data_IF_179237649797
#
_entry.id   IF_179237649797
#
_cell.length_a   1.000
_cell.length_b   1.000
_cell.length_c   1.000
_cell.angle_alpha   90.00
_cell.angle_beta   90.00
_cell.angle_gamma   90.00
#
_symmetry.space_group_name_H-M   'P 1'
#
loop_
_entity.id
_entity.type
_entity.pdbx_description
1 polymer ?
#
# COMPACT_ATOMS: atom_id res chain seq x y z
N UNK A 1 -16.62 5.21 33.32
CA UNK A 1 -14.98 5.55 32.77
C UNK A 1 -14.51 4.36 33.42
N UNK A 2 -13.46 4.08 33.27
CA UNK A 2 -12.76 2.95 33.86
C UNK A 2 -12.93 2.64 35.21
N UNK A 3 -12.64 3.72 36.51
CA UNK A 3 -12.85 3.49 37.68
C UNK A 3 -14.12 3.84 38.24
N UNK A 4 -15.00 3.89 37.37
CA UNK A 4 -16.33 4.21 37.68
C UNK A 4 -17.04 3.87 36.50
N UNK A 5 -17.49 2.65 36.05
CA UNK A 5 -18.25 2.22 35.01
C UNK A 5 -19.81 3.21 35.15
N UNK A 6 -20.60 3.06 33.97
CA UNK A 6 -21.62 3.30 33.53
C UNK A 6 -22.32 2.48 32.95
N UNK A 7 -22.71 1.48 33.63
CA UNK A 7 -22.99 0.35 33.23
C UNK A 7 -24.74 0.36 31.98
N UNK A 8 -25.32 1.32 32.79
CA UNK A 8 -26.44 1.23 31.94
C UNK A 8 -26.28 2.01 30.42
N UNK A 9 -25.41 2.81 30.37
CA UNK A 9 -24.92 3.55 29.40
C UNK A 9 -24.37 2.31 28.29
N UNK A 10 -23.09 1.55 28.97
CA UNK A 10 -22.52 0.41 28.47
C UNK A 10 -23.50 -0.58 28.00
N UNK A 11 -24.26 -0.97 28.62
CA UNK A 11 -25.02 -1.97 27.86
C UNK A 11 -25.97 -1.54 27.17
N UNK A 12 -26.13 -0.20 27.18
CA UNK A 12 -27.09 0.29 25.59
C UNK A 12 -26.41 0.19 24.28
N UNK A 13 -25.15 0.66 24.61
CA UNK A 13 -24.37 0.94 23.60
C UNK A 13 -23.44 -0.55 23.01
N UNK A 14 -23.80 -1.53 23.99
CA UNK A 14 -23.98 -3.05 23.47
C UNK A 14 -25.26 -3.75 22.52
N UNK A 15 -25.93 -3.20 23.12
CA UNK A 15 -27.16 -3.97 23.03
C UNK A 15 -27.74 -2.93 21.55
N UNK A 16 -27.27 -1.69 21.48
CA UNK A 16 -27.28 -1.14 19.81
C UNK A 16 -26.38 -1.68 19.15
N UNK A 17 -25.13 -1.96 19.43
CA UNK A 17 -23.90 -2.93 18.31
C UNK A 17 -24.74 -3.96 18.01
N UNK A 18 -25.40 -5.17 18.39
CA UNK A 18 -25.66 -6.13 18.30
C UNK A 18 -27.17 -6.09 17.42
N UNK A 19 -28.04 -4.92 17.89
CA UNK A 19 -29.47 -4.38 17.30
C UNK A 19 -28.85 -4.27 15.55
N UNK A 20 -27.67 -3.52 15.49
CA UNK A 20 -27.54 -2.90 13.96
C UNK A 20 -26.68 -3.87 13.40
N UNK A 21 -26.52 -5.56 13.88
CA UNK A 21 -25.31 -5.91 13.25
C UNK A 21 -26.83 -7.41 13.03
N UNK A 22 -27.77 -7.17 13.25
CA UNK A 22 -29.15 -7.87 13.37
C UNK A 22 -30.11 -7.79 12.43
N UNK A 23 -29.55 -6.49 12.06
CA UNK A 23 -30.50 -5.53 11.24
C UNK A 23 -30.41 -5.46 10.07
N UNK A 24 -31.16 -6.33 9.11
CA UNK A 24 -30.98 -7.01 8.08
C UNK A 24 -30.95 -5.56 6.85
N UNK A 25 -32.18 -5.04 6.81
CA UNK A 25 -32.15 -3.74 6.40
C UNK A 25 -31.43 -3.01 6.02
N UNK A 26 -30.75 -2.50 7.41
CA UNK A 26 -29.64 -2.23 7.42
C UNK A 26 -28.35 -2.35 6.69
N UNK A 27 -27.87 -3.88 6.78
CA UNK A 27 -26.76 -4.52 6.86
C UNK A 27 -27.04 -4.20 5.05
N UNK A 28 -28.17 -4.88 4.18
CA UNK A 28 -28.42 -4.63 3.24
C UNK A 28 -27.93 -3.12 2.19
N UNK A 29 -28.16 -2.07 2.83
CA UNK A 29 -28.01 -0.51 2.61
C UNK A 29 -26.29 -0.54 2.92
N UNK A 30 -26.20 -0.66 3.76
CA UNK A 30 -24.35 -0.64 4.30
C UNK A 30 -23.53 -1.85 3.71
N UNK A 31 -23.56 -2.60 3.26
CA UNK A 31 -22.99 -3.57 2.30
C UNK A 31 -22.22 -2.58 1.09
N UNK A 32 -23.04 -2.34 0.04
CA UNK A 32 -23.07 -1.09 -0.84
C UNK A 32 -21.97 0.16 -0.66
N UNK A 33 -22.25 0.22 0.35
CA UNK A 33 -21.24 1.84 0.90
C UNK A 33 -19.90 1.11 1.38
N UNK A 34 -19.91 -0.03 2.57
CA UNK A 34 -18.63 -0.35 2.60
C UNK A 34 -17.81 -0.91 1.73
N UNK A 35 -18.18 -1.15 0.80
CA UNK A 35 -17.56 -2.04 -0.51
C UNK A 35 -16.30 -0.72 -0.75
N UNK A 36 -16.69 0.33 -1.28
CA UNK A 36 -16.20 1.27 -1.88
C UNK A 36 -15.61 1.81 -0.70
N UNK A 37 -15.98 1.84 0.21
CA UNK A 37 -14.73 2.75 1.72
C UNK A 37 -13.81 1.49 1.60
N UNK A 38 -13.91 0.11 1.85
CA UNK A 38 -12.59 -1.26 1.72
C UNK A 38 -11.93 -1.03 0.14
N UNK A 39 -12.41 -0.65 -0.86
CA UNK A 39 -11.72 -0.29 -2.37
C UNK A 39 -10.86 1.10 -1.76
N UNK A 40 -11.04 1.87 -1.51
CA UNK A 40 -10.43 3.21 -0.96
C UNK A 40 -9.13 3.04 -0.14
N UNK A 41 -9.35 2.28 1.02
CA UNK A 41 -8.95 2.32 2.13
C UNK A 41 -7.68 1.19 1.78
N UNK A 42 -7.66 0.05 0.96
CA UNK A 42 -6.83 -0.84 0.35
C UNK A 42 -5.91 -0.21 -0.55
N UNK A 43 -6.20 0.78 -1.32
CA UNK A 43 -5.54 1.85 -2.03
C UNK A 43 -4.79 2.81 -1.80
N UNK A 44 -5.09 3.48 -0.51
CA UNK A 44 -4.39 4.15 0.80
C UNK A 44 -3.73 3.26 1.53
N UNK A 45 -3.87 2.38 1.93
CA UNK A 45 -2.77 1.19 2.52
C UNK A 45 -1.90 0.95 1.87
N UNK A 46 -1.95 0.66 0.92
CA UNK A 46 -1.08 -0.28 -0.41
C UNK A 46 -0.14 0.95 -0.89
N UNK A 47 -0.68 2.28 -0.85
CA UNK A 47 0.35 3.39 -1.11
C UNK A 47 0.74 3.76 -0.17
N UNK A 48 0.52 3.80 1.26
CA UNK A 48 1.33 3.77 2.24
C UNK A 48 2.21 3.23 2.77
N UNK A 49 2.07 2.10 2.60
CA UNK A 49 3.21 0.52 2.78
C UNK A 49 3.86 1.13 1.40
N UNK A 50 3.87 1.08 0.39
CA UNK A 50 5.14 1.53 -0.64
C UNK A 50 5.56 2.85 0.35
N UNK A 51 4.92 3.45 0.26
CA UNK A 51 6.08 5.34 1.05
C UNK A 51 6.79 4.40 1.86
N UNK A 52 6.40 3.73 2.87
CA UNK A 52 7.00 3.00 4.24
C UNK A 52 7.91 2.20 3.77
N UNK A 53 8.37 0.81 2.59
CA UNK A 53 9.05 0.54 2.64
C UNK A 53 10.13 1.21 1.61
N UNK A 54 9.73 2.47 1.02
CA UNK A 54 10.76 2.79 0.18
C UNK A 54 11.25 4.26 0.52
N UNK A 55 11.11 5.08 1.76
CA UNK A 55 11.49 6.17 2.32
C UNK A 55 12.52 5.72 2.85
N UNK A 56 13.39 6.95 3.21
CA UNK A 56 14.68 6.22 4.47
C UNK A 56 14.46 5.87 5.79
N UNK A 57 14.91 5.24 6.18
CA UNK A 57 15.21 4.18 7.33
C UNK A 57 14.78 2.84 6.81
N UNK A 58 14.09 2.03 7.99
CA UNK A 58 14.30 0.79 8.16
C UNK A 58 12.96 0.38 8.33
N UNK A 59 11.82 0.14 7.19
CA UNK A 59 10.80 -0.18 7.11
C UNK A 59 10.56 -1.60 7.94
N UNK A 60 9.63 -1.42 9.31
CA UNK A 60 9.08 -2.28 10.01
C UNK A 60 7.86 -2.80 9.70
N UNK A 61 7.72 -4.39 10.05
CA UNK A 61 6.50 -4.60 9.96
C UNK A 61 5.74 -5.42 10.93
N UNK A 62 4.92 -4.94 11.54
CA UNK A 62 4.37 -5.82 12.76
C UNK A 62 3.26 -7.15 12.11
N UNK A 63 3.81 -8.02 13.13
CA UNK A 63 3.12 -9.22 12.80
C UNK A 63 1.85 -9.48 12.43
N UNK A 64 1.44 -10.10 10.96
CA UNK A 64 0.18 -10.74 10.64
C UNK A 64 -0.23 -9.55 9.92
N UNK A 65 0.50 -8.47 9.72
CA UNK A 65 0.25 -7.16 8.29
C UNK A 65 0.77 -7.76 7.34
N UNK A 66 1.69 -8.83 6.80
CA UNK A 66 1.52 -9.28 6.08
C UNK A 66 0.76 -9.07 4.88
N UNK A 67 -0.46 -9.65 6.02
CA UNK A 67 -2.35 -9.79 4.38
C UNK A 67 -2.95 -8.58 5.75
N UNK A 68 -3.74 -8.33 4.64
CA UNK A 68 -5.06 -7.52 5.84
C UNK A 68 -5.49 -7.83 6.70
N UNK A 69 -4.44 -6.63 8.20
CA UNK A 69 -4.92 -7.31 8.88
C UNK A 69 -6.16 -6.17 10.21
N UNK A 70 -7.10 -6.10 9.60
CA UNK A 70 -8.09 -5.14 10.42
C UNK A 70 -8.07 -5.58 11.60
N UNK A 71 -7.96 -4.87 12.48
CA UNK A 71 -7.74 -5.18 13.80
C UNK A 71 -8.35 -3.82 14.89
N UNK A 72 -8.87 -4.45 15.77
CA UNK A 72 -9.09 -3.07 16.68
C UNK A 72 -7.82 -2.49 17.81
N UNK A 73 -8.42 -1.84 18.65
CA UNK A 73 -7.30 -1.60 20.42
C UNK A 73 -7.02 -2.77 20.93
N UNK A 74 -5.80 -2.98 21.67
CA UNK A 74 -5.36 -4.18 22.34
C UNK A 74 -6.60 -4.72 22.99
N UNK A 75 -7.09 -5.78 23.55
CA UNK A 75 -6.61 -6.77 23.00
C UNK A 75 -6.23 -7.63 21.29
N UNK A 76 -7.34 -7.08 20.93
CA UNK A 76 -8.03 -7.30 19.33
C UNK A 76 -6.45 -7.56 18.54
N UNK A 77 -5.42 -6.30 18.60
CA UNK A 77 -4.55 -6.63 17.92
C UNK A 77 -3.00 -7.29 18.16
N UNK A 78 -3.56 -8.52 18.93
CA UNK A 78 -2.72 -9.31 19.70
C UNK A 78 -3.41 -10.87 19.09
N UNK A 79 -4.19 -10.69 18.22
CA UNK A 79 -4.41 -12.33 17.96
C UNK A 79 -3.60 -12.85 17.25
N UNK A 80 -4.11 -14.08 17.36
CA UNK A 80 -2.80 -15.21 17.03
C UNK A 80 -2.37 -15.02 15.01
N UNK A 81 -1.14 -15.08 14.96
CA UNK A 81 -0.62 -15.50 13.41
C UNK A 81 -1.00 -16.71 13.28
N UNK A 82 -1.60 -16.65 12.16
CA UNK A 82 -1.51 -18.05 11.33
C UNK A 82 -0.13 -18.17 10.17
N UNK A 83 1.02 -18.33 10.14
CA UNK A 83 2.09 -18.34 9.75
C UNK A 83 2.20 -19.36 8.54
N UNK A 84 1.15 -20.66 8.93
CA UNK A 84 1.17 -21.35 7.89
C UNK A 84 0.63 -20.95 6.58
N UNK A 85 -0.66 -20.60 7.09
CA UNK A 85 -1.10 -19.43 5.54
C UNK A 85 -0.09 -18.72 4.57
N UNK A 86 0.70 -17.59 5.60
CA UNK A 86 1.38 -16.52 5.03
C UNK A 86 2.31 -17.04 4.11
N UNK A 87 3.16 -18.41 4.80
CA UNK A 87 4.01 -18.98 4.05
C UNK A 87 3.61 -19.42 2.65
N UNK A 88 2.42 -20.23 2.86
CA UNK A 88 2.16 -20.95 1.64
C UNK A 88 1.38 -19.92 0.67
N UNK A 89 1.06 -18.60 0.92
CA UNK A 89 0.46 -17.54 -0.60
C UNK A 89 1.82 -16.88 -0.58
N UNK A 90 3.03 -16.99 0.02
CA UNK A 90 4.53 -16.39 -0.59
C UNK A 90 4.79 -17.62 -1.22
N UNK A 91 4.96 -18.56 -0.98
CA UNK A 91 5.40 -19.49 -1.82
C UNK A 91 4.57 -19.46 -2.97
N UNK A 92 3.04 -19.68 -3.43
CA UNK A 92 2.64 -19.28 -4.66
C UNK A 92 3.01 -18.12 -5.10
N UNK A 93 2.86 -17.18 -4.72
CA UNK A 93 4.14 -15.86 -4.94
C UNK A 93 5.10 -15.72 -5.99
N UNK A 94 5.61 -16.60 -4.75
CA UNK A 94 7.32 -16.75 -5.76
C UNK A 94 7.18 -17.97 -6.69
N UNK A 95 6.76 -18.57 -6.65
CA UNK A 95 6.02 -19.60 -8.32
C UNK A 95 5.61 -18.87 -9.19
N UNK A 96 5.41 -17.71 -9.19
CA UNK A 96 4.63 -16.98 -10.01
C UNK A 96 2.91 -16.88 -10.14
N UNK A 97 2.78 -16.95 -9.16
CA UNK A 97 1.26 -16.54 -8.82
C UNK A 97 0.67 -15.70 -8.90
N UNK A 98 -0.10 -14.43 -9.90
CA UNK A 98 -0.69 -13.19 -9.66
C UNK A 98 -0.91 -12.98 -8.59
N UNK A 99 -0.23 -11.47 -8.16
CA UNK A 99 -1.31 -11.40 -6.86
C UNK A 99 -2.59 -10.46 -6.82
N UNK A 100 -3.14 -11.44 -6.24
CA UNK A 100 -5.05 -11.41 -5.61
C UNK A 100 -4.88 -10.04 -4.84
N UNK A 101 -6.75 -9.63 -4.83
CA UNK A 101 -6.50 -8.73 -4.02
C UNK A 101 -6.08 -8.84 -2.33
N UNK A 102 -6.37 -10.24 -1.86
CA UNK A 102 -5.77 -11.00 -0.55
C UNK A 102 -4.37 -10.96 -0.44
N UNK A 103 -3.45 -11.28 -1.21
CA UNK A 103 -2.27 -11.23 -1.08
C UNK A 103 -1.47 -10.05 -2.08
N UNK A 104 -2.07 -8.98 -2.84
CA UNK A 104 -1.49 -8.02 -3.38
C UNK A 104 -0.72 -6.73 -2.27
N UNK A 105 -0.92 -7.02 -1.01
CA UNK A 105 -0.20 -6.66 0.42
C UNK A 105 1.26 -7.30 0.26
N UNK A 106 1.12 -8.44 0.74
CA UNK A 106 2.08 -9.66 0.72
C UNK A 106 3.22 -9.47 -0.77
N UNK A 107 2.72 -9.18 -1.41
CA UNK A 107 3.49 -9.13 -2.31
C UNK A 107 4.45 -7.77 -2.99
N UNK A 108 3.52 -6.45 -2.45
CA UNK A 108 4.33 -5.42 -2.41
C UNK A 108 5.63 -5.32 -1.21
N UNK A 109 5.20 -5.96 -0.05
CA UNK A 109 6.39 -6.06 1.37
C UNK A 109 7.32 -7.05 0.26
N UNK A 110 7.18 -8.32 0.31
CA UNK A 110 7.98 -8.85 -0.84
C UNK A 110 8.86 -8.31 -1.71
N UNK A 111 8.37 -8.06 -2.74
CA UNK A 111 9.06 -6.62 -3.77
C UNK A 111 9.81 -6.08 -3.22
N UNK A 112 9.19 -5.03 -2.66
CA UNK A 112 9.94 -3.69 -2.12
C UNK A 112 11.16 -4.10 -1.09
N UNK A 113 11.30 -5.52 0.34
CA UNK A 113 12.07 -5.98 0.44
C UNK A 113 13.10 -6.36 -0.50
N UNK A 114 12.91 -7.36 -1.10
CA UNK A 114 13.72 -7.77 -2.30
C UNK A 114 14.57 -6.88 -3.29
N UNK A 115 13.90 -5.31 -3.52
CA UNK A 115 14.82 -4.23 -3.91
C UNK A 115 15.74 -3.72 -3.56
N UNK A 116 15.35 -3.19 -1.87
CA UNK A 116 15.67 -2.66 -1.14
C UNK A 116 16.97 -3.46 -0.89
N UNK A 117 17.34 -5.16 -1.01
CA UNK A 117 18.38 -6.06 -0.45
C UNK A 117 19.02 -5.61 -1.97
N UNK A 118 18.39 -5.30 -2.85
CA UNK A 118 19.26 -5.42 -4.43
C UNK A 118 20.01 -4.17 -4.50
N UNK A 119 19.45 -3.00 -4.00
CA UNK A 119 19.86 -1.43 -4.26
C UNK A 119 20.43 -1.06 -3.03
N UNK A 120 21.46 -1.46 -2.07
CA UNK A 120 21.02 -1.23 -0.67
C UNK A 120 22.05 0.08 -0.91
N UNK A 121 22.85 1.02 -1.48
CA UNK A 121 23.21 2.73 -2.53
C UNK A 121 22.13 2.80 -2.50
N UNK A 122 20.96 2.72 -3.13
CA UNK A 122 19.48 3.00 -3.83
C UNK A 122 19.00 3.83 -2.25
N UNK A 123 18.69 2.54 -1.31
CA UNK A 123 17.90 3.06 0.05
C UNK A 123 19.21 3.50 1.33
N UNK A 124 20.13 3.40 1.20
CA UNK A 124 21.35 4.03 1.95
C UNK A 124 21.86 5.79 1.43
N UNK A 125 21.32 5.89 0.12
CA UNK A 125 22.09 7.39 -0.12
C UNK A 125 20.84 8.07 -0.59
N UNK A 126 21.02 9.22 -1.74
CA UNK A 126 20.00 10.51 -1.58
C UNK A 126 18.89 10.04 -1.64
N UNK A 127 17.90 10.87 -1.32
CA UNK A 127 16.30 11.00 -1.48
C UNK A 127 16.07 12.26 -2.86
N UNK A 128 15.71 11.84 -3.63
CA UNK A 128 15.53 13.42 -4.66
C UNK A 128 13.97 13.54 -5.01
N UNK A 129 13.28 14.73 -4.58
CA UNK A 129 11.99 14.94 -4.48
C UNK A 129 11.23 14.63 -5.95
N UNK A 130 10.14 14.74 -6.34
CA UNK A 130 9.91 14.90 -7.67
C UNK A 130 8.59 15.93 -6.99
N UNK A 131 8.38 16.93 -7.55
CA UNK A 131 7.02 18.20 -8.03
C UNK A 131 6.46 16.75 -8.80
N UNK A 132 4.97 16.78 -7.79
CA UNK A 132 4.01 16.18 -8.09
C UNK A 132 2.85 17.00 -7.63
N UNK A 133 2.60 18.15 -7.42
CA UNK A 133 1.31 18.56 -6.99
C UNK A 133 1.18 18.26 -5.45
N UNK A 134 -0.38 18.02 -4.62
CA UNK A 134 -0.60 17.83 -3.48
C UNK A 134 -0.98 16.83 -3.45
N UNK A 135 -1.43 16.27 -4.64
CA UNK A 135 -1.92 14.57 -4.83
C UNK A 135 -1.15 13.54 -5.03
N UNK A 136 -0.16 13.65 -5.28
CA UNK A 136 1.27 12.31 -5.65
C UNK A 136 2.00 12.82 -4.88
N UNK A 137 3.09 11.94 -4.41
CA UNK A 137 3.78 11.72 -3.78
C UNK A 137 4.75 11.29 -4.82
N UNK A 138 5.35 11.24 -5.41
CA UNK A 138 6.99 10.79 -6.15
C UNK A 138 8.32 11.47 -5.72
N UNK A 139 9.23 10.42 -5.58
CA UNK A 139 10.71 10.79 -5.68
C UNK A 139 11.67 9.75 -6.32
N UNK A 140 12.64 9.97 -6.60
CA UNK A 140 14.05 9.10 -6.92
C UNK A 140 14.65 8.28 -5.32
N UNK A 141 14.90 7.49 -5.25
CA UNK A 141 16.37 7.06 -4.23
C UNK A 141 17.20 6.82 -4.86
N UNK A 142 18.33 7.36 -4.79
CA UNK A 142 19.25 7.45 -5.78
C UNK A 142 19.28 8.22 -6.93
N UNK A 143 19.95 7.36 -8.18
CA UNK A 143 19.44 7.02 -9.51
C UNK A 143 18.62 6.34 -10.10
N UNK A 144 18.53 5.06 -9.59
CA UNK A 144 18.19 4.00 -10.00
C UNK A 144 16.67 3.28 -9.46
N UNK A 145 16.03 4.18 -8.43
CA UNK A 145 14.40 3.83 -7.85
C UNK A 145 13.77 4.73 -8.00
N UNK A 146 12.42 4.66 -9.06
CA UNK A 146 11.56 6.01 -8.63
C UNK A 146 10.29 4.96 -8.35
N UNK A 147 9.82 6.21 -7.24
CA UNK A 147 8.50 5.78 -6.51
C UNK A 147 7.45 6.88 -6.84
N UNK A 148 6.33 6.75 -7.27
CA UNK A 148 5.00 7.60 -6.74
C UNK A 148 4.01 6.68 -6.67
N UNK A 149 3.09 7.63 -5.41
CA UNK A 149 1.85 7.11 -5.08
C UNK A 149 1.13 8.34 -5.70
N UNK A 150 -0.05 7.76 -5.75
CA UNK A 150 -1.32 8.85 -5.69
C UNK A 150 -1.92 8.89 -4.18
N UNK A 151 -1.71 9.92 -3.65
CA UNK A 151 -2.10 9.73 -2.26
C UNK A 151 -4.11 10.23 -2.20
N UNK A 152 -4.57 11.10 -3.33
CA UNK A 152 -5.96 10.76 -3.44
C UNK A 152 -6.34 10.28 -4.66
N UNK A 153 -7.43 9.76 -4.70
CA UNK A 153 -8.65 9.26 -5.56
C UNK A 153 -8.58 10.40 -6.91
N UNK A 154 -8.30 9.71 -8.42
CA UNK A 154 -7.97 10.47 -9.27
C UNK A 154 -6.82 11.46 -9.76
N UNK A 155 -5.92 11.45 -8.91
CA UNK A 155 -4.73 11.63 -9.68
C UNK A 155 -3.48 11.60 -9.63
N UNK A 156 -4.48 11.06 -11.29
CA UNK A 156 -3.50 10.34 -12.43
C UNK A 156 -3.60 11.67 -13.21
N UNK A 157 -4.23 12.65 -13.48
CA UNK A 157 -4.23 13.49 -14.85
C UNK A 157 -3.23 14.78 -14.94
N UNK A 158 -2.39 15.30 -13.78
CA UNK A 158 -1.80 16.38 -13.80
C UNK A 158 -0.58 15.66 -14.87
N UNK A 159 0.21 16.86 -15.75
CA UNK A 159 1.34 16.28 -16.85
C UNK A 159 2.24 17.06 -15.74
N UNK A 160 3.33 16.08 -14.85
CA UNK A 160 4.51 16.71 -13.93
C UNK A 160 5.38 16.16 -14.88
N UNK A 161 6.10 16.94 -15.54
CA UNK A 161 7.54 16.45 -15.76
C UNK A 161 8.57 15.67 -14.71
N UNK A 162 8.79 14.10 -15.30
CA UNK A 162 10.31 14.02 -14.75
C UNK A 162 11.28 14.70 -14.80
N UNK A 163 12.44 14.57 -13.99
CA UNK A 163 13.90 15.51 -13.87
C UNK A 163 14.10 14.23 -15.23
N UNK A 164 15.69 14.96 -15.19
CA UNK A 164 16.16 14.62 -16.50
C UNK A 164 16.75 13.29 -16.42
N UNK A 165 17.27 13.13 -15.39
CA UNK A 165 17.86 11.67 -14.60
C UNK A 165 16.81 10.67 -14.51
N UNK A 166 15.74 10.92 -15.28
CA UNK A 166 14.45 9.91 -15.41
C UNK A 166 14.58 9.08 -16.33
N UNK A 167 15.20 9.88 -17.28
CA UNK A 167 15.26 9.09 -18.75
C UNK A 167 15.85 7.83 -18.92
N UNK A 168 15.61 6.61 -19.55
CA UNK A 168 15.94 5.77 -19.55
C UNK A 168 14.81 4.79 -19.61
N UNK A 169 15.68 3.08 -19.53
CA UNK A 169 15.02 2.26 -19.31
C UNK A 169 14.28 1.35 -17.87
N UNK A 170 13.48 1.13 -17.56
CA UNK A 170 12.60 1.07 -15.91
C UNK A 170 11.85 -0.10 -16.45
N UNK A 171 11.57 -0.97 -15.23
CA UNK A 171 11.06 -2.04 -15.01
C UNK A 171 10.31 -1.99 -13.55
N UNK A 172 9.00 -2.20 -13.64
CA UNK A 172 8.54 -1.89 -12.53
C UNK A 172 8.27 -3.53 -11.73
N UNK A 173 8.97 -2.80 -10.78
CA UNK A 173 9.15 -3.77 -9.86
C UNK A 173 7.87 -5.49 -9.65
N UNK A 174 6.68 -4.51 -9.32
CA UNK A 174 5.84 -5.49 -9.36
C UNK A 174 4.99 -5.90 -10.04
N UNK A 175 5.26 -5.34 -11.30
CA UNK A 175 4.59 -6.13 -12.49
C UNK A 175 5.52 -7.37 -13.71
N UNK A 176 6.59 -6.42 -13.70
CA UNK A 176 7.99 -6.63 -14.44
C UNK A 176 7.73 -6.48 -15.75
N UNK A 177 6.65 -5.31 -16.23
CA UNK A 177 6.74 -4.90 -17.35
C UNK A 177 8.11 -3.69 -17.53
N UNK A 178 8.75 -3.77 -18.85
CA UNK A 178 9.32 -2.27 -19.04
C UNK A 178 9.09 -1.37 -19.30
N UNK A 179 9.33 -0.19 -19.15
CA UNK A 179 8.93 1.10 -19.26
C UNK A 179 10.01 1.86 -20.30
N UNK A 180 10.12 2.89 -20.96
CA UNK A 180 11.34 3.06 -21.87
C UNK A 180 10.08 5.08 -21.85
N UNK A 181 11.52 5.36 -20.46
CA UNK A 181 10.81 7.11 -20.23
C UNK A 181 11.80 7.89 -21.36
N UNK A 182 11.15 8.63 -21.99
CA UNK A 182 12.27 9.53 -23.03
C UNK A 182 12.65 10.68 -22.25
N UNK A 183 13.36 11.86 -22.80
CA UNK A 183 13.90 13.05 -22.27
C UNK A 183 12.46 13.81 -21.85
N UNK A 184 12.11 14.08 -21.28
CA UNK A 184 10.81 15.36 -20.73
C UNK A 184 9.53 14.60 -20.11
N UNK A 185 9.49 12.71 -20.18
CA UNK A 185 8.64 11.97 -19.97
C UNK A 185 7.74 12.81 -18.33
N UNK A 186 6.53 12.10 -18.15
CA UNK A 186 5.57 12.40 -17.13
C UNK A 186 5.29 11.41 -16.14
N UNK A 187 4.71 11.93 -14.89
CA UNK A 187 4.57 10.82 -13.72
C UNK A 187 2.98 10.55 -13.99
N UNK A 188 2.09 10.50 -15.20
CA UNK A 188 1.15 9.78 -15.02
C UNK A 188 1.36 8.36 -16.26
N UNK A 189 2.54 8.92 -16.79
CA UNK A 189 2.88 7.77 -17.84
C UNK A 189 3.89 6.33 -17.20
N UNK A 190 3.85 6.84 -15.80
CA UNK A 190 4.21 5.24 -14.78
C UNK A 190 3.47 4.96 -13.26
N UNK A 191 2.39 5.92 -13.32
CA UNK A 191 1.55 5.76 -12.10
C UNK A 191 0.69 4.54 -12.61
N UNK A 192 0.20 4.62 -13.78
CA UNK A 192 -0.98 3.38 -13.98
C UNK A 192 -2.08 4.11 -13.44
N UNK A 193 -3.29 2.61 -13.79
CA UNK A 193 -4.33 2.75 -13.17
C UNK A 193 -4.40 2.54 -11.58
N UNK A 194 -3.67 1.87 -11.30
CA UNK A 194 -3.30 1.13 -9.70
C UNK A 194 -3.08 2.70 -8.60
N UNK A 195 -3.06 3.80 -9.42
CA UNK A 195 -2.05 5.27 -9.01
C UNK A 195 -0.83 5.00 -8.19
N UNK A 196 -0.07 3.82 -8.15
CA UNK A 196 1.70 3.73 -7.65
C UNK A 196 2.49 3.05 -8.87
N UNK A 197 3.84 3.56 -8.88
CA UNK A 197 4.47 3.08 -9.40
C UNK A 197 5.99 2.70 -8.73
N UNK A 198 6.39 1.45 -8.99
CA UNK A 198 7.57 1.28 -7.79
C UNK A 198 8.70 0.40 -9.54
N UNK A 199 9.78 1.49 -9.69
CA UNK A 199 10.31 1.18 -10.88
C UNK A 199 11.99 1.23 -10.67
N UNK A 200 12.48 0.04 -11.19
CA UNK A 200 13.96 -0.15 -11.00
C UNK A 200 14.78 0.04 -12.02
N UNK A 201 15.91 1.01 -12.47
CA UNK A 201 16.18 1.13 -13.28
C UNK A 201 17.37 0.00 -14.17
N UNK A 202 17.18 0.12 -15.51
CA UNK A 202 17.40 -1.40 -16.10
C UNK A 202 18.97 -0.74 -16.59
N UNK A 203 19.91 -2.07 -16.41
CA UNK A 203 21.48 -1.10 -17.11
C UNK A 203 21.37 -1.36 -18.93
#
# INVERSE_FOLDING_TARGET
>A
NWMSPDEEHEAAVQAFAAAVIEHGPFLYAFEGFTARVAEAGERSALGQLLLKLTSPGIPDVYQGDELWALALVDPDNRREVDWEQRRALLGELRAGAQPTRETRKLHLIWRGLELRARHPEAFGGAYGPIPAGDDVCAFLRGEDVLVAVAVRDGAVGGAWELPPVAAGRWRDVLTGAEHELPDRATLPAVLGPAGRALLERMG
#
